data_IF_089606171984
#
_entry.id   IF_089606171984
#
_cell.length_a   1.000
_cell.length_b   1.000
_cell.length_c   1.000
_cell.angle_alpha   90.00
_cell.angle_beta   90.00
_cell.angle_gamma   90.00
#
_symmetry.space_group_name_H-M   'P 1'
#
loop_
_entity.id
_entity.type
_entity.pdbx_description
1 polymer ?
#
# COMPACT_ATOMS: atom_id res chain seq x y z
N UNK A 1 16.76 0.52 -9.29
CA UNK A 1 16.16 1.21 -8.10
C UNK A 1 16.46 0.56 -6.65
N UNK A 2 16.46 1.40 -5.70
CA UNK A 2 17.21 0.95 -4.19
C UNK A 2 16.10 1.26 -3.55
N UNK A 3 15.30 2.11 -3.20
CA UNK A 3 14.42 2.77 -2.25
C UNK A 3 12.63 2.17 -2.60
N UNK A 4 11.65 1.79 -1.80
CA UNK A 4 10.60 1.76 -3.03
C UNK A 4 9.83 3.65 -3.13
N UNK A 5 10.76 4.53 -2.74
CA UNK A 5 11.00 6.24 -2.67
C UNK A 5 11.37 5.98 -3.90
N UNK A 6 11.51 5.23 -4.87
CA UNK A 6 11.72 5.29 -6.07
C UNK A 6 10.89 5.96 -7.23
N UNK A 7 10.13 4.56 -6.85
CA UNK A 7 8.69 4.13 -7.45
C UNK A 7 8.02 5.48 -7.92
N UNK A 8 8.16 6.71 -6.92
CA UNK A 8 7.61 7.94 -6.89
C UNK A 8 8.29 8.97 -7.07
N UNK A 9 9.62 8.39 -8.30
CA UNK A 9 10.09 9.52 -9.04
C UNK A 9 9.44 10.83 -9.98
N UNK A 10 9.30 12.02 -10.00
CA UNK A 10 8.72 12.49 -10.83
C UNK A 10 8.67 12.51 -12.18
N UNK A 11 9.56 12.35 -12.92
CA UNK A 11 9.88 11.53 -14.26
C UNK A 11 8.89 10.12 -14.36
N UNK A 12 8.49 9.43 -13.53
CA UNK A 12 7.76 8.71 -13.47
C UNK A 12 5.86 8.69 -13.72
N UNK A 13 5.91 10.21 -13.40
CA UNK A 13 4.51 10.62 -13.64
C UNK A 13 4.00 10.65 -15.20
N UNK A 14 3.17 9.70 -15.79
CA UNK A 14 2.72 9.35 -16.62
C UNK A 14 0.94 9.56 -16.62
N UNK A 15 0.36 9.12 -17.86
CA UNK A 15 -1.45 9.40 -17.67
C UNK A 15 -1.97 7.94 -18.02
N UNK A 16 -0.23 6.99 -18.08
CA UNK A 16 -1.19 5.79 -17.83
C UNK A 16 -1.34 5.26 -16.46
N UNK A 17 -2.94 4.03 -16.61
CA UNK A 17 -3.21 3.63 -15.31
C UNK A 17 -1.93 2.72 -14.37
N UNK A 18 -2.22 3.61 -13.05
CA UNK A 18 -0.92 2.97 -12.24
C UNK A 18 -1.77 1.96 -11.10
N UNK A 19 -3.36 2.36 -11.41
CA UNK A 19 -3.87 1.72 -9.59
C UNK A 19 -5.33 1.39 -10.46
N UNK A 20 -6.33 1.02 -10.47
CA UNK A 20 -7.71 0.40 -10.45
C UNK A 20 -8.07 0.26 -9.29
N UNK A 21 -8.97 0.58 -8.81
CA UNK A 21 -9.57 0.71 -7.16
C UNK A 21 -10.69 -0.72 -7.46
N UNK A 22 -11.40 -1.06 -6.43
CA UNK A 22 -12.89 -2.37 -6.39
C UNK A 22 -13.73 -1.83 -7.25
N UNK A 23 -14.01 -0.79 -6.99
CA UNK A 23 -14.94 0.05 -7.58
C UNK A 23 -14.97 0.52 -9.06
N UNK A 24 -13.52 0.09 -9.63
CA UNK A 24 -13.38 0.18 -10.88
C UNK A 24 -12.62 1.62 -11.09
N UNK A 25 -12.32 2.75 -10.32
CA UNK A 25 -11.98 3.82 -10.60
C UNK A 25 -10.41 3.28 -10.74
N UNK A 26 -10.08 4.44 -12.31
CA UNK A 26 -8.83 4.26 -12.36
C UNK A 26 -7.95 5.48 -11.69
N UNK A 27 -6.50 5.62 -11.69
CA UNK A 27 -5.74 6.43 -11.20
C UNK A 27 -4.55 6.39 -12.04
N UNK A 28 -3.99 7.01 -12.23
CA UNK A 28 -2.88 7.47 -13.56
C UNK A 28 -1.31 7.44 -12.54
N UNK A 29 -0.36 7.13 -12.87
CA UNK A 29 0.84 7.33 -12.26
C UNK A 29 1.11 8.59 -11.70
N UNK A 30 0.74 9.62 -12.52
CA UNK A 30 0.40 11.28 -12.28
C UNK A 30 -0.14 11.19 -10.87
N UNK A 31 -1.59 10.85 -10.96
CA UNK A 31 -2.14 10.81 -9.64
C UNK A 31 -1.75 10.22 -8.28
N UNK A 32 -1.28 8.71 -8.76
CA UNK A 32 -0.66 7.96 -7.97
C UNK A 32 0.50 9.02 -7.21
N UNK A 33 1.52 9.32 -7.79
CA UNK A 33 2.76 9.82 -7.33
C UNK A 33 2.49 11.34 -6.58
N UNK A 34 1.98 11.41 -6.95
CA UNK A 34 1.13 13.26 -6.49
C UNK A 34 0.64 13.00 -5.29
N UNK A 35 -0.39 12.02 -5.40
CA UNK A 35 -1.35 12.08 -3.37
C UNK A 35 0.03 10.80 -2.72
N UNK A 36 0.65 10.35 -3.41
CA UNK A 36 1.49 9.66 -2.77
C UNK A 36 2.30 10.43 -1.53
N UNK A 37 2.67 11.74 -2.48
CA UNK A 37 3.50 12.84 -2.15
C UNK A 37 2.58 13.55 -0.85
N UNK A 38 1.43 13.86 -1.05
CA UNK A 38 0.20 14.51 -0.16
C UNK A 38 0.54 13.28 1.33
N UNK A 39 0.14 12.63 0.69
CA UNK A 39 0.24 11.65 2.00
C UNK A 39 1.06 11.12 3.01
N UNK A 40 2.61 11.20 2.65
CA UNK A 40 3.50 11.57 3.06
C UNK A 40 3.66 12.88 3.85
N UNK A 41 2.90 14.09 3.46
CA UNK A 41 3.06 15.29 4.01
C UNK A 41 2.28 14.92 5.51
N UNK A 42 0.96 14.68 5.17
CA UNK A 42 0.07 14.36 6.04
C UNK A 42 0.34 13.29 7.34
N UNK A 43 1.39 12.57 6.66
CA UNK A 43 1.68 11.28 7.60
C UNK A 43 2.74 12.32 8.48
N UNK A 44 3.45 12.80 8.04
CA UNK A 44 4.85 13.85 8.57
C UNK A 44 4.27 14.88 9.76
N UNK A 45 3.03 15.45 9.46
CA UNK A 45 2.18 16.03 9.83
C UNK A 45 1.65 15.79 11.27
N UNK A 46 1.24 14.54 11.09
CA UNK A 46 0.77 13.50 12.16
C UNK A 46 1.49 13.12 13.25
N UNK A 47 2.43 13.31 12.99
CA UNK A 47 4.48 13.03 13.55
C UNK A 47 4.49 11.83 13.28
N UNK A 48 4.90 11.02 11.87
CA UNK A 48 5.78 10.21 11.26
C UNK A 48 7.14 10.48 11.39
N UNK A 49 7.66 10.01 11.36
CA UNK A 49 9.36 10.45 11.33
C UNK A 49 9.93 9.16 10.57
N UNK A 50 10.98 9.05 9.73
CA UNK A 50 12.04 7.62 9.94
C UNK A 50 12.17 7.00 11.00
N UNK A 51 11.82 5.65 11.30
CA UNK A 51 12.22 4.92 11.84
C UNK A 51 10.58 4.70 12.96
N UNK A 52 10.03 5.63 12.62
CA UNK A 52 8.57 5.63 13.74
C UNK A 52 7.62 4.58 12.45
N UNK A 53 6.89 4.11 13.10
CA UNK A 53 5.81 3.00 12.56
C UNK A 53 4.49 3.76 12.28
N UNK A 54 3.42 3.15 11.10
CA UNK A 54 2.83 3.49 10.74
C UNK A 54 2.08 2.53 10.99
N UNK A 55 0.95 2.83 11.25
CA UNK A 55 -0.02 1.44 11.45
C UNK A 55 -0.99 1.53 10.61
N UNK A 56 -1.30 1.04 9.30
CA UNK A 56 -2.25 1.03 8.69
C UNK A 56 -3.28 -0.37 8.35
N UNK A 57 -4.80 -0.03 8.11
CA UNK A 57 -5.55 -1.02 7.74
C UNK A 57 -4.83 -2.31 6.91
N UNK A 58 -5.26 -3.12 6.78
CA UNK A 58 -4.79 -4.51 5.65
C UNK A 58 -5.84 -4.48 4.55
N UNK A 59 -6.70 -3.73 4.77
CA UNK A 59 -7.46 -4.19 3.25
C UNK A 59 -7.25 -3.20 1.97
N UNK A 60 -6.62 -3.77 1.20
CA UNK A 60 -6.55 -3.27 -0.25
C UNK A 60 -7.60 -2.02 -0.62
N UNK A 61 -6.92 -0.99 -0.86
CA UNK A 61 -7.87 0.27 -0.96
C UNK A 61 -6.56 1.18 -1.44
N UNK A 62 -7.23 2.34 -2.16
CA UNK A 62 -6.40 3.47 -2.48
C UNK A 62 -5.98 4.44 -1.50
N UNK A 63 -7.15 4.48 -0.17
CA UNK A 63 -6.14 5.17 1.27
C UNK A 63 -4.71 4.27 1.28
N UNK A 64 -5.10 3.39 1.85
CA UNK A 64 -4.18 2.37 2.04
C UNK A 64 -2.70 1.97 1.52
N UNK A 65 -2.93 1.98 0.22
CA UNK A 65 -1.72 1.93 -0.42
C UNK A 65 -1.05 3.45 -0.72
N UNK A 66 -2.08 4.45 -0.82
CA UNK A 66 -1.05 5.77 -0.42
C UNK A 66 -0.57 6.10 0.80
N UNK A 67 -1.30 5.71 1.79
CA UNK A 67 -0.58 5.49 2.92
C UNK A 67 1.11 4.92 3.01
N UNK A 68 0.56 3.54 2.41
CA UNK A 68 2.25 2.70 2.32
C UNK A 68 3.20 3.34 1.72
N UNK A 69 3.23 4.09 0.73
CA UNK A 69 4.04 4.84 -0.46
C UNK A 69 4.36 5.81 0.25
N UNK A 70 3.48 6.64 0.88
CA UNK A 70 4.00 7.96 2.04
C UNK A 70 4.86 7.48 2.94
N UNK A 71 4.65 6.65 3.71
CA UNK A 71 5.17 6.61 4.62
C UNK A 71 6.90 5.54 3.74
N UNK A 72 6.32 5.19 3.01
CA UNK A 72 7.60 4.29 2.43
C UNK A 72 8.98 5.52 2.03
N UNK A 73 8.55 6.65 1.32
CA UNK A 73 8.80 7.55 0.77
C UNK A 73 9.44 8.38 2.09
N UNK A 74 8.96 8.82 3.69
CA UNK A 74 9.61 9.06 4.50
C UNK A 74 10.61 8.73 5.34
N UNK A 75 10.71 7.06 4.92
CA UNK A 75 11.35 5.78 6.43
C UNK A 75 10.93 5.38 6.87
N UNK A 76 9.40 5.75 6.85
CA UNK A 76 8.35 5.23 7.90
C UNK A 76 7.60 4.07 8.14
N UNK A 77 8.02 2.51 8.66
CA UNK A 77 7.82 1.42 8.42
C UNK A 77 6.50 1.30 8.26
N UNK A 78 6.31 0.97 7.54
CA UNK A 78 4.18 0.79 8.13
C UNK A 78 3.82 -1.21 8.71
N UNK A 79 3.32 -1.40 9.10
CA UNK A 79 2.76 -2.12 9.90
C UNK A 79 1.16 -2.85 9.66
N UNK A 80 0.98 -3.71 9.21
CA UNK A 80 -0.31 -3.76 8.00
C UNK A 80 -1.21 -4.90 9.75
N UNK A 81 -1.64 -4.05 10.35
CA UNK A 81 -2.52 -4.69 11.26
C UNK A 81 -2.43 -3.92 12.39
N UNK A 82 -3.55 -2.89 12.92
CA UNK A 82 -3.18 -1.99 13.85
C UNK A 82 -4.21 -2.15 14.61
N UNK A 83 -5.36 -3.23 14.17
CA UNK A 83 -6.36 -3.83 14.95
C UNK A 83 -5.66 -4.98 16.62
N UNK A 84 -4.37 -5.28 15.67
CA UNK A 84 -3.81 -6.78 16.81
C UNK A 84 -3.12 -6.05 18.12
N UNK A 85 -3.68 -4.74 18.09
CA UNK A 85 -3.04 -4.20 18.98
C UNK A 85 -2.25 -2.57 18.57
N UNK A 86 -2.31 -1.01 19.51
CA UNK A 86 -1.79 -0.54 18.90
C UNK A 86 -0.34 -0.02 20.01
N UNK A 87 0.69 -0.78 19.20
CA UNK A 87 2.04 -0.64 20.49
C UNK A 87 2.80 0.36 20.08
N UNK A 88 3.40 0.40 21.32
CA UNK A 88 4.42 1.70 21.90
C UNK A 88 5.34 2.83 20.48
N UNK A 89 5.13 1.95 19.59
CA UNK A 89 6.14 2.48 18.21
C UNK A 89 5.42 3.24 17.36
N UNK A 90 4.25 3.12 17.34
CA UNK A 90 3.43 3.23 16.49
C UNK A 90 3.01 5.14 16.34
N UNK A 91 3.00 6.21 15.67
CA UNK A 91 3.01 7.45 15.51
C UNK A 91 1.97 7.42 14.78
N UNK A 92 1.07 6.88 13.54
CA UNK A 92 -0.18 7.10 13.31
C UNK A 92 -0.84 6.05 13.15
N UNK A 93 -2.17 5.87 13.34
CA UNK A 93 -2.82 4.89 13.06
C UNK A 93 -3.68 5.29 12.27
N UNK A 94 -4.03 4.27 10.64
CA UNK A 94 -5.11 4.55 9.67
C UNK A 94 -5.60 3.95 9.78
N UNK A 95 -7.45 3.86 9.77
CA UNK A 95 -8.48 2.88 9.69
C UNK A 95 -9.30 3.45 9.24
N UNK A 96 -10.02 2.96 8.53
CA UNK A 96 -11.52 2.95 7.92
C UNK A 96 -12.52 3.78 9.24
N UNK A 97 -13.37 4.59 8.49
CA UNK A 97 -13.67 5.33 9.67
C UNK A 97 -14.93 4.91 10.58
N UNK A 98 -15.41 3.51 9.84
CA UNK A 98 -16.10 2.63 10.94
C UNK A 98 -15.37 1.60 11.82
N UNK A 99 -14.42 1.65 11.95
CA UNK A 99 -13.46 1.24 12.49
C UNK A 99 -13.06 1.85 13.78
N UNK A 100 -13.36 3.39 13.78
CA UNK A 100 -13.12 4.80 14.81
C UNK A 100 -13.47 4.45 15.68
N UNK A 101 -14.22 3.90 16.19
CA UNK A 101 -14.96 3.66 17.50
C UNK A 101 -14.13 2.94 18.69
N UNK A 102 -14.15 1.41 17.61
CA UNK A 102 -13.08 0.55 18.07
C UNK A 102 -11.41 0.66 18.15
N UNK A 103 -11.39 1.67 17.73
CA UNK A 103 -9.70 1.31 17.47
C UNK A 103 -9.11 3.02 18.88
N UNK A 104 -8.50 2.46 19.71
CA UNK A 104 -8.15 3.23 20.74
C UNK A 104 -6.84 3.47 20.59
N UNK A 105 -6.26 4.62 20.35
CA UNK A 105 -4.41 4.81 20.00
C UNK A 105 -4.00 4.90 21.54
N UNK A 106 -3.02 4.30 21.25
CA UNK A 106 -1.67 4.73 22.30
C UNK A 106 -1.34 5.71 22.31
N UNK A 107 -0.98 6.66 24.32
CA UNK A 107 -0.56 8.22 24.36
C UNK A 107 0.59 8.24 23.36
N UNK A 108 0.44 9.04 22.51
CA UNK A 108 1.51 9.94 21.74
C UNK A 108 1.08 9.19 20.05
N UNK A 109 0.34 8.25 20.28
CA UNK A 109 -0.44 8.33 19.20
C UNK A 109 -0.92 8.76 18.16
N UNK A 110 -1.22 8.96 16.57
CA UNK A 110 -2.05 10.12 16.04
C UNK A 110 -3.54 9.42 15.28
N UNK A 111 -4.36 8.71 14.90
CA UNK A 111 -5.42 8.04 14.89
C UNK A 111 -5.78 8.92 13.31
N UNK A 112 -6.16 8.79 12.57
CA UNK A 112 -6.61 9.12 10.90
C UNK A 112 -7.73 8.29 10.45
N UNK A 113 -8.66 8.55 10.36
CA UNK A 113 -9.63 7.63 9.84
C UNK A 113 -10.14 7.72 8.02
N UNK A 114 -10.22 6.94 6.87
CA UNK A 114 -10.35 7.36 5.84
C UNK A 114 -12.03 6.59 5.43
N UNK A 115 -12.53 7.22 4.22
CA UNK A 115 -13.99 6.25 4.17
C UNK A 115 -15.23 7.65 3.99
N UNK A 116 -14.85 8.75 5.11
CA UNK A 116 -15.94 9.41 5.81
C UNK A 116 -15.14 10.39 6.99
N UNK A 117 -15.72 11.67 7.04
CA UNK A 117 -15.49 12.50 8.64
C UNK A 117 -15.52 11.61 9.84
N UNK A 118 -14.86 11.64 10.72
CA UNK A 118 -14.60 11.05 11.70
C UNK A 118 -16.08 11.51 13.01
N UNK A 119 -16.20 10.82 13.74
CA UNK A 119 -16.51 11.06 14.70
C UNK A 119 -16.29 11.92 16.24
N UNK A 120 -15.23 11.82 16.35
CA UNK A 120 -13.85 12.13 17.34
C UNK A 120 -13.29 13.02 16.48
N UNK A 121 -13.34 14.74 17.82
CA UNK A 121 -12.94 15.76 17.25
C UNK A 121 -11.27 15.55 16.85
N UNK A 122 -10.84 14.57 17.30
CA UNK A 122 -9.53 14.95 18.00
C UNK A 122 -9.18 13.38 16.56
N UNK A 123 -9.82 13.01 16.07
CA UNK A 123 -9.53 11.76 14.78
C UNK A 123 -9.01 12.60 13.63
N UNK A 124 -8.03 12.97 12.75
CA UNK A 124 -7.64 12.97 11.72
C UNK A 124 -8.66 12.72 10.26
N UNK A 125 -9.34 13.44 9.70
CA UNK A 125 -10.29 13.30 8.88
C UNK A 125 -9.15 13.28 7.64
N UNK A 126 -8.70 11.85 6.85
CA UNK A 126 -7.44 11.55 6.59
C UNK A 126 -7.71 12.49 4.63
N UNK A 127 -8.88 12.38 4.05
CA UNK A 127 -9.05 12.73 2.74
C UNK A 127 -9.40 14.36 2.74
N UNK A 128 -9.81 14.55 3.87
CA UNK A 128 -9.67 16.15 3.87
C UNK A 128 -8.40 16.94 4.30
N UNK A 129 -7.24 16.02 4.74
CA UNK A 129 -6.06 16.44 5.12
C UNK A 129 -5.37 16.67 3.96
N UNK A 130 -5.01 15.19 2.95
CA UNK A 130 -4.83 14.90 1.71
C UNK A 130 -5.13 15.75 0.60
N UNK A 131 -6.45 16.84 0.59
CA UNK A 131 -6.84 17.60 -0.57
C UNK A 131 -6.07 18.91 -0.44
N UNK A 132 -5.72 19.43 1.12
CA UNK A 132 -5.30 20.28 1.43
C UNK A 132 -3.75 20.15 1.26
N UNK A 133 -2.72 19.18 1.08
CA UNK A 133 -1.60 19.37 1.33
C UNK A 133 -1.07 19.74 -0.33
N UNK A 134 0.12 19.98 0.12
CA UNK A 134 1.47 20.44 -1.15
C UNK A 134 1.87 19.13 -1.52
N UNK A 135 1.52 18.53 -2.99
CA UNK A 135 2.58 17.57 -4.28
C UNK A 135 3.71 17.83 -3.79
N UNK A 136 4.42 18.07 -2.89
CA UNK A 136 5.87 18.02 -2.63
C UNK A 136 6.50 16.75 -1.80
N UNK A 137 7.23 15.42 -2.40
CA UNK A 137 7.94 14.95 -1.56
C UNK A 137 8.71 15.41 -0.05
N UNK A 138 8.47 15.22 0.95
CA UNK A 138 9.40 15.68 2.14
C UNK A 138 10.77 14.65 1.82
N UNK A 139 11.88 15.56 1.94
CA UNK A 139 13.42 15.38 2.06
C UNK A 139 13.50 13.82 2.96
N UNK A 140 13.99 12.91 2.98
CA UNK A 140 14.15 11.71 3.49
C UNK A 140 15.83 10.97 3.07
N UNK A 141 16.22 10.57 3.77
CA UNK A 141 17.37 9.65 3.76
C UNK A 141 17.52 8.26 3.74
N UNK A 142 16.47 7.76 3.27
CA UNK A 142 16.11 5.91 3.16
C UNK A 142 16.62 5.46 2.38
N UNK A 143 17.65 4.41 2.92
CA UNK A 143 18.67 3.06 2.64
C UNK A 143 17.77 2.00 1.69
N UNK A 144 18.23 1.51 1.40
CA UNK A 144 17.44 -0.32 1.05
C UNK A 144 17.93 -0.87 1.94
N UNK A 145 18.61 -0.93 3.11
CA UNK A 145 18.42 -1.91 4.44
C UNK A 145 17.88 -1.28 5.05
N UNK A 146 17.00 0.21 5.27
CA UNK A 146 15.98 0.37 6.38
C UNK A 146 14.66 -0.34 6.19
N UNK A 147 13.76 -0.26 7.60
CA UNK A 147 12.82 -1.33 7.32
C UNK A 147 11.81 -0.82 6.35
N UNK A 148 10.98 -1.36 5.61
CA UNK A 148 9.97 -0.81 4.99
C UNK A 148 8.28 -1.23 5.34
N UNK A 149 8.27 -2.90 5.88
CA UNK A 149 7.52 -3.20 6.77
C UNK A 149 7.69 -3.72 8.14
N UNK A 150 7.16 -3.97 8.90
CA UNK A 150 7.20 -4.67 10.03
C UNK A 150 6.01 -5.52 10.32
N UNK A 151 6.63 -6.94 10.47
CA UNK A 151 5.84 -7.95 10.07
C UNK A 151 6.29 -8.92 11.62
N UNK A 152 5.32 -10.03 11.83
CA UNK A 152 5.03 -10.79 13.11
C UNK A 152 6.60 -11.56 13.08
N UNK A 153 7.33 -12.15 11.46
CA UNK A 153 8.57 -12.81 11.42
C UNK A 153 9.56 -12.29 11.05
N UNK A 154 9.44 -10.56 10.89
CA UNK A 154 10.79 -10.01 10.73
C UNK A 154 10.68 -8.96 10.12
N UNK A 155 11.23 -7.98 10.14
CA UNK A 155 11.03 -6.19 9.31
C UNK A 155 11.55 -6.95 7.31
N UNK A 156 10.76 -6.32 6.93
CA UNK A 156 11.24 -6.61 5.56
C UNK A 156 11.90 -5.09 4.85
N UNK A 157 12.92 -4.97 4.52
CA UNK A 157 13.48 -3.69 4.28
C UNK A 157 12.93 -3.62 2.38
N UNK A 158 13.44 -1.90 2.10
CA UNK A 158 13.41 -1.49 0.79
C UNK A 158 13.74 -2.74 -0.28
N UNK A 159 15.16 -3.20 -0.02
CA UNK A 159 16.07 -3.71 -1.01
C UNK A 159 14.98 -5.07 -1.14
N UNK A 160 14.62 -5.75 0.40
CA UNK A 160 14.15 -7.03 0.07
C UNK A 160 13.01 -7.00 -0.55
N UNK A 161 11.99 -5.91 -0.54
CA UNK A 161 10.77 -5.95 -1.14
C UNK A 161 10.91 -5.81 -2.73
N UNK A 162 11.23 -4.63 -3.34
CA UNK A 162 12.09 -4.60 -4.51
C UNK A 162 12.48 -5.93 -4.91
N UNK A 163 13.75 -6.77 -4.42
CA UNK A 163 14.20 -8.00 -5.32
C UNK A 163 12.54 -8.96 -4.92
N UNK A 164 12.06 -8.79 -4.36
CA UNK A 164 11.23 -9.96 -4.78
C UNK A 164 10.12 -9.62 -5.70
N UNK A 165 9.90 -8.02 -5.80
CA UNK A 165 9.44 -8.05 -6.45
C UNK A 165 9.80 -7.52 -8.26
N UNK A 166 11.29 -7.52 -8.16
CA UNK A 166 12.06 -8.29 -9.68
C UNK A 166 11.56 -9.33 -9.66
N UNK A 167 11.91 -9.95 -9.15
CA UNK A 167 11.65 -11.70 -8.75
C UNK A 167 10.54 -12.13 -9.72
N UNK A 168 8.98 -11.62 -8.84
CA UNK A 168 7.96 -11.59 -9.54
C UNK A 168 7.60 -11.37 -10.75
N UNK A 169 8.52 -9.95 -11.36
CA UNK A 169 8.29 -9.09 -12.55
C UNK A 169 8.57 -10.15 -13.68
N UNK A 170 9.90 -11.02 -13.52
CA UNK A 170 10.99 -11.53 -14.42
C UNK A 170 10.28 -12.79 -14.44
N UNK A 171 9.86 -13.49 -13.21
CA UNK A 171 9.21 -15.17 -13.47
C UNK A 171 7.86 -15.49 -13.99
N UNK A 172 6.82 -14.06 -13.87
CA UNK A 172 5.49 -14.30 -14.15
C UNK A 172 5.63 -13.48 -15.79
N UNK A 173 6.54 -12.80 -15.99
CA UNK A 173 6.26 -11.72 -17.33
C UNK A 173 5.71 -10.26 -17.13
N UNK A 174 5.34 -9.90 -16.18
CA UNK A 174 5.10 -9.15 -15.90
C UNK A 174 5.99 -7.51 -16.64
N UNK A 175 4.96 -7.00 -17.18
CA UNK A 175 5.51 -5.69 -17.96
C UNK A 175 4.56 -4.32 -18.21
N UNK A 176 4.51 -3.48 -18.52
CA UNK A 176 3.82 -2.10 -18.38
C UNK A 176 2.65 -2.45 -19.09
N UNK A 177 2.34 -3.16 -20.13
CA UNK A 177 0.93 -3.85 -20.77
C UNK A 177 0.04 -4.38 -19.08
N UNK A 178 1.18 -5.54 -18.03
CA UNK A 178 0.29 -5.82 -17.75
C UNK A 178 -0.68 -5.63 -15.89
N UNK A 179 -1.49 -5.79 -16.18
CA UNK A 179 -2.47 -5.68 -15.16
C UNK A 179 -2.52 -6.93 -13.65
N UNK A 180 -2.05 -6.62 -12.82
CA UNK A 180 -1.96 -7.37 -11.47
C UNK A 180 -2.86 -6.94 -10.57
N UNK A 181 -3.61 -8.36 -10.35
CA UNK A 181 -4.72 -7.95 -9.34
C UNK A 181 -4.35 -8.41 -7.88
N UNK A 182 -4.61 -7.89 -6.96
CA UNK A 182 -4.80 -8.05 -5.63
C UNK A 182 -5.83 -8.76 -5.48
N UNK A 183 -5.88 -10.16 -4.83
CA UNK A 183 -6.77 -10.91 -3.98
C UNK A 183 -6.73 -11.35 -2.68
N UNK A 184 -5.42 -10.86 -2.15
CA UNK A 184 -5.35 -11.13 -0.64
C UNK A 184 -5.23 -9.82 0.04
N UNK A 185 -5.18 -10.39 1.30
CA UNK A 185 -4.75 -8.73 2.57
C UNK A 185 -3.17 -8.31 1.82
N UNK A 186 -3.32 -7.05 2.11
CA UNK A 186 -2.38 -6.39 2.93
C UNK A 186 -1.63 -6.97 3.95
N UNK A 187 -1.66 -7.31 4.93
CA UNK A 187 -1.17 -7.91 6.01
C UNK A 187 0.09 -8.74 5.63
N UNK A 188 0.18 -9.76 4.57
CA UNK A 188 0.96 -10.01 4.17
C UNK A 188 1.89 -9.33 3.32
N UNK A 189 3.35 -9.01 3.62
CA UNK A 189 4.09 -8.07 2.81
C UNK A 189 4.61 -8.62 1.20
N UNK A 190 4.14 -10.03 1.25
CA UNK A 190 4.83 -10.66 0.48
C UNK A 190 3.88 -10.36 -0.93
N UNK A 191 2.33 -10.23 -0.33
CA UNK A 191 1.59 -9.37 -1.20
C UNK A 191 1.80 -8.05 -1.75
N UNK A 192 2.30 -7.64 -1.06
CA UNK A 192 3.11 -5.95 -1.24
C UNK A 192 4.05 -6.11 -2.44
N UNK A 193 4.84 -7.12 -2.38
CA UNK A 193 6.05 -7.14 -3.59
C UNK A 193 5.41 -7.29 -4.43
N UNK A 194 4.46 -8.19 -4.46
CA UNK A 194 3.91 -9.08 -5.82
C UNK A 194 3.28 -8.05 -6.44
N UNK A 195 1.97 -7.66 -6.25
CA UNK A 195 0.51 -7.26 -6.51
C UNK A 195 1.35 -5.47 -6.44
N UNK A 196 1.53 -4.62 -5.54
CA UNK A 196 2.10 -3.41 -5.70
C UNK A 196 3.27 -2.84 -6.54
N UNK A 197 3.98 -3.42 -5.88
CA UNK A 197 5.27 -2.86 -6.51
C UNK A 197 6.03 -3.79 -7.39
N UNK A 198 5.76 -4.97 -7.92
CA UNK A 198 5.89 -5.36 -8.90
C UNK A 198 5.59 -4.54 -10.25
N UNK A 199 4.01 -4.86 -10.47
CA UNK A 199 3.72 -4.30 -11.60
C UNK A 199 4.45 -2.67 -11.45
N UNK A 200 4.25 -1.93 -10.47
CA UNK A 200 4.86 -0.14 -10.29
C UNK A 200 6.04 -0.01 -11.02
N UNK A 201 6.81 -1.09 -10.79
CA UNK A 201 8.51 -0.99 -11.03
C UNK A 201 8.86 -1.05 -12.02
N UNK A 202 7.83 -1.54 -13.09
CA UNK A 202 7.60 -2.11 -14.71
C UNK A 202 7.02 -1.08 -15.24
N UNK A 203 6.20 0.02 -14.57
CA UNK A 203 5.24 0.84 -15.33
C UNK A 203 3.83 -0.06 -15.68
N UNK A 204 3.87 -1.41 -15.31
CA UNK A 204 2.24 -2.19 -15.09
C UNK A 204 0.94 -1.42 -14.41
N UNK A 205 -0.12 -1.95 -13.86
CA UNK A 205 -0.52 -2.03 -13.51
C UNK A 205 -1.56 -2.92 -11.93
N UNK A 206 -1.32 -1.85 -11.19
CA UNK A 206 -1.95 -2.55 -9.61
C UNK A 206 -3.73 -2.17 -9.77
N UNK A 207 -4.18 -3.70 -9.63
CA UNK A 207 -5.93 -3.89 -9.43
C UNK A 207 -6.17 -4.54 -8.42
N UNK A 208 -6.75 -3.39 -7.33
CA UNK A 208 -7.48 -3.54 -6.14
C UNK A 208 -8.64 -4.47 -6.06
N UNK A 209 -8.88 -5.65 -5.42
CA UNK A 209 -10.30 -6.21 -5.89
C UNK A 209 -10.51 -6.10 -4.29
N UNK A 210 -11.93 -6.37 -4.28
CA UNK A 210 -12.36 -6.74 -2.94
C UNK A 210 -11.97 -8.43 -2.80
N UNK A 211 -11.25 -8.88 -1.55
CA UNK A 211 -11.31 -9.88 -1.18
C UNK A 211 -12.58 -10.60 -1.40
N UNK A 212 -13.56 -10.46 -1.10
CA UNK A 212 -14.91 -11.27 -1.41
C UNK A 212 -15.75 -11.24 -2.88
N UNK A 213 -15.23 -10.81 -3.78
CA UNK A 213 -16.12 -10.67 -4.93
C UNK A 213 -15.72 -11.49 -5.70
N UNK A 214 -16.71 -12.24 -5.55
CA UNK A 214 -16.83 -14.04 -6.04
C UNK A 214 -16.86 -13.77 -7.44
N UNK A 215 -16.02 -13.47 -8.40
CA UNK A 215 -15.67 -12.94 -9.78
C UNK A 215 -16.71 -12.68 -10.97
N UNK A 216 -17.97 -12.44 -9.86
CA UNK A 216 -19.58 -12.00 -10.64
C UNK A 216 -19.56 -10.30 -11.16
N UNK A 217 -18.54 -9.44 -10.64
CA UNK A 217 -17.90 -8.29 -10.47
C UNK A 217 -17.65 -7.66 -11.91
N UNK A 218 -17.52 -6.52 -11.90
CA UNK A 218 -17.31 -5.44 -13.27
C UNK A 218 -16.30 -5.92 -13.60
N UNK A 219 -16.27 -6.16 -15.26
CA UNK A 219 -14.80 -6.48 -15.62
C UNK A 219 -13.39 -5.53 -16.00
N UNK A 220 -13.73 -4.20 -15.10
CA UNK A 220 -12.91 -3.57 -14.60
C UNK A 220 -11.99 -3.91 -13.41
N UNK A 221 -12.15 -5.25 -12.43
CA UNK A 221 -11.58 -5.43 -11.70
C UNK A 221 -10.52 -6.68 -12.01
N UNK A 222 -10.70 -6.96 -13.32
CA UNK A 222 -9.85 -8.32 -13.76
C UNK A 222 -8.25 -7.96 -14.31
N UNK A 223 -8.00 -8.95 -14.09
CA UNK A 223 -6.32 -8.35 -14.45
C UNK A 223 -5.27 -10.13 -15.44
N UNK A 224 -4.30 -10.01 -15.98
CA UNK A 224 -4.04 -10.91 -16.09
C UNK A 224 -2.96 -11.30 -15.63
N UNK A 225 -2.09 -11.40 -13.87
CA UNK A 225 -1.92 -12.12 -13.16
C UNK A 225 -2.86 -12.08 -11.43
N UNK A 226 -3.25 -12.62 -10.87
CA UNK A 226 -3.74 -12.68 -9.57
C UNK A 226 -2.53 -12.87 -8.62
N UNK A 227 -2.56 -12.34 -7.68
CA UNK A 227 -1.87 -12.67 -6.31
C UNK A 227 -2.89 -13.01 -5.01
N UNK A 228 -2.59 -14.24 -4.84
CA UNK A 228 -3.51 -15.13 -4.48
C UNK A 228 -2.95 -15.70 -2.25
N UNK A 229 -3.64 -15.83 -1.45
CA UNK A 229 -3.25 -16.56 -0.71
C UNK A 229 -2.87 -18.07 -0.48
N UNK A 230 -2.22 -18.89 0.07
CA UNK A 230 -1.95 -20.36 0.07
C UNK A 230 -3.02 -20.97 -0.01
N UNK A 231 -3.93 -20.73 0.60
CA UNK A 231 -5.04 -21.24 1.19
C UNK A 231 -6.30 -21.30 0.08
N UNK A 232 -6.02 -20.41 -1.35
CA UNK A 232 -7.10 -20.03 -1.72
C UNK A 232 -7.63 -21.33 -2.58
N UNK A 233 -8.73 -21.82 -2.59
CA UNK A 233 -9.21 -23.17 -2.84
C UNK A 233 -10.17 -22.38 -4.54
N UNK A 234 -10.18 -21.47 -4.31
CA UNK A 234 -11.79 -20.85 -5.36
C UNK A 234 -10.87 -20.29 -6.47
N UNK A 235 -11.83 -20.60 -8.30
CA UNK A 235 -10.65 -20.26 -9.11
C UNK A 235 -10.91 -18.85 -9.02
N UNK A 236 -9.74 -18.09 -9.76
CA UNK A 236 -9.95 -17.04 -10.11
C UNK A 236 -10.28 -16.94 -11.20
N UNK A 237 -10.33 -15.51 -11.50
CA UNK A 237 -10.88 -15.23 -12.69
C UNK A 237 -9.87 -14.73 -14.02
N UNK A 238 -8.35 -14.93 -13.22
CA UNK A 238 -7.07 -14.47 -14.10
C UNK A 238 -6.54 -15.85 -14.16
N UNK A 239 -6.17 -15.43 -15.78
CA UNK A 239 -5.30 -16.65 -16.45
C UNK A 239 -4.31 -17.01 -15.95
N UNK A 240 -3.76 -16.28 -14.72
CA UNK A 240 -1.99 -16.96 -14.45
C UNK A 240 -2.17 -16.41 -12.67
N UNK A 241 -1.85 -17.23 -11.53
CA UNK A 241 -1.69 -16.88 -10.35
C UNK A 241 -0.48 -16.86 -10.08
N UNK A 242 -0.12 -16.07 -8.76
CA UNK A 242 0.60 -16.35 -7.98
C UNK A 242 0.78 -16.05 -6.66
N UNK A 243 0.65 -17.73 -5.96
CA UNK A 243 0.52 -17.42 -4.39
C UNK A 243 1.90 -17.33 -3.38
N UNK A 244 1.31 -16.49 -2.43
CA UNK A 244 2.29 -15.93 -1.38
C UNK A 244 3.36 -16.64 -1.24
N UNK A 245 3.23 -17.82 -1.08
CA UNK A 245 4.29 -19.18 -0.69
C UNK A 245 5.39 -18.82 -2.17
N UNK A 246 4.83 -18.50 -3.58
CA UNK A 246 6.01 -18.30 -4.35
C UNK A 246 6.65 -17.24 -4.44
N UNK A 247 6.53 -16.28 -3.39
CA UNK A 247 7.14 -14.76 -3.54
C UNK A 247 8.02 -14.90 -2.35
N UNK A 248 9.25 -15.16 -2.63
CA UNK A 248 10.13 -14.59 -1.43
C UNK A 248 10.73 -13.56 -0.97
N UNK A 249 10.40 -12.93 -0.04
CA UNK A 249 10.90 -11.67 1.01
C UNK A 249 11.88 -12.12 1.24
N UNK A 250 13.23 -11.38 1.34
CA UNK A 250 14.42 -12.13 2.25
C UNK A 250 14.90 -10.64 2.98
#
# INVERSE_FOLDING_TARGET
MDVVGDLLARDRRSRDTALVTADGRERTYRDLITNAYKAANVLRYLGAREGSTVAVEPTPGFHTTLAFLGAAGLGAPVRFDPVAGIEQGDRVVLVAVADESTTEPAPGTNLATFGGPPDRPETTHWEQELWSENPGMPPSTVGPTDPLVRGADGDITHGGALDAAATVADEYGVDSETRVVLRTSLADPRALSAAVLAPLSVGGTTVLADAKSDGHGDDSARGDLAVVADDTSDAVPEPKTVALSEVVVR
#
